data_IF_014974514056
#
_entry.id   IF_014974514056
#
_cell.length_a   1.000
_cell.length_b   1.000
_cell.length_c   1.000
_cell.angle_alpha   90.00
_cell.angle_beta   90.00
_cell.angle_gamma   90.00
#
_symmetry.space_group_name_H-M   'P 1'
#
loop_
_entity.id
_entity.type
_entity.pdbx_description
1 polymer ?
#
# COMPACT_ATOMS: atom_id res chain seq x y z
N UNK A 1 2.28 9.32 15.56
CA UNK A 1 1.23 9.02 14.36
C UNK A 1 1.04 9.71 13.26
N UNK A 2 1.49 9.72 12.02
CA UNK A 2 0.93 10.09 11.07
C UNK A 2 0.07 11.10 11.07
N UNK A 3 0.26 12.26 10.45
CA UNK A 3 -1.03 13.33 10.18
C UNK A 3 -1.62 13.08 8.85
N UNK A 4 -2.71 13.40 8.61
CA UNK A 4 -3.45 13.66 6.97
C UNK A 4 -2.48 13.64 6.18
N UNK A 5 -1.46 14.76 5.68
CA UNK A 5 -1.18 15.22 5.14
C UNK A 5 0.36 13.91 4.65
N UNK A 6 0.78 13.53 5.87
CA UNK A 6 1.67 12.37 5.58
C UNK A 6 1.52 11.01 4.63
N UNK A 7 -0.53 10.60 5.66
CA UNK A 7 -0.61 9.45 5.00
C UNK A 7 -1.26 9.99 3.14
N UNK A 8 -1.58 11.54 2.71
CA UNK A 8 -1.83 11.45 1.36
C UNK A 8 -0.42 11.44 0.61
N UNK A 9 0.23 11.80 1.08
CA UNK A 9 1.67 11.85 0.79
C UNK A 9 2.19 10.23 0.19
N UNK A 10 1.71 9.19 1.64
CA UNK A 10 2.45 8.09 0.63
C UNK A 10 1.57 7.31 -0.09
N UNK A 11 -0.01 7.48 -0.12
CA UNK A 11 -1.11 7.33 -0.76
C UNK A 11 -0.61 7.82 -2.51
N UNK A 12 0.30 9.11 -2.28
CA UNK A 12 0.43 9.58 -3.79
C UNK A 12 1.47 8.74 -4.37
N UNK A 13 2.59 8.17 -3.80
CA UNK A 13 3.43 7.48 -4.08
C UNK A 13 3.16 6.26 -4.49
N UNK A 14 2.70 5.31 -3.43
CA UNK A 14 1.93 4.25 -3.81
C UNK A 14 1.03 3.85 -5.42
N UNK A 15 0.03 5.16 -5.19
CA UNK A 15 -0.84 5.15 -6.34
C UNK A 15 0.13 5.28 -8.23
N UNK A 16 1.38 6.11 -7.81
CA UNK A 16 1.98 6.02 -9.23
C UNK A 16 2.77 4.42 -9.49
N UNK A 17 2.78 4.14 -8.37
CA UNK A 17 3.68 2.89 -8.23
C UNK A 17 2.68 1.38 -8.39
N UNK A 18 1.46 1.67 -8.46
CA UNK A 18 0.36 0.41 -8.66
C UNK A 18 0.25 0.07 -10.15
N UNK A 19 0.77 0.45 -10.96
CA UNK A 19 0.51 -0.58 -12.15
C UNK A 19 2.39 -1.52 -12.66
N UNK A 20 3.24 -0.80 -11.87
CA UNK A 20 4.39 -1.31 -11.98
C UNK A 20 4.36 -2.72 -11.10
N UNK A 21 4.03 -2.39 -9.80
CA UNK A 21 3.77 -3.10 -8.75
C UNK A 21 3.00 -4.39 -9.31
N UNK A 22 1.82 -4.14 -9.52
CA UNK A 22 0.88 -5.22 -10.10
C UNK A 22 1.53 -6.22 -11.18
N UNK A 23 2.16 -4.95 -12.27
CA UNK A 23 2.69 -5.97 -13.42
C UNK A 23 3.79 -7.46 -12.75
N UNK A 24 4.60 -6.35 -11.72
CA UNK A 24 5.70 -8.00 -11.39
C UNK A 24 5.38 -8.89 -11.00
N UNK A 25 4.07 -8.80 -10.20
CA UNK A 25 3.32 -10.12 -9.48
C UNK A 25 2.74 -11.16 -11.14
N UNK A 26 2.05 -10.23 -12.16
CA UNK A 26 1.37 -10.92 -12.49
C UNK A 26 0.00 -10.91 -12.05
N UNK A 27 -0.77 -9.92 -11.50
CA UNK A 27 -2.24 -10.13 -11.20
C UNK A 27 -2.72 -8.65 -12.33
N UNK A 28 -4.24 -9.17 -12.21
CA UNK A 28 -5.09 -8.60 -12.84
C UNK A 28 -5.74 -7.47 -12.30
N UNK A 29 -5.85 -6.14 -12.60
CA UNK A 29 -7.15 -5.32 -11.76
C UNK A 29 -7.82 -6.17 -11.02
N UNK A 30 -8.75 -7.15 -11.47
CA UNK A 30 -9.77 -7.89 -11.12
C UNK A 30 -9.17 -8.73 -9.57
N UNK A 31 -8.25 -9.25 -10.08
CA UNK A 31 -7.40 -10.25 -9.19
C UNK A 31 -6.65 -9.56 -7.91
N UNK A 32 -6.37 -8.10 -7.93
CA UNK A 32 -6.04 -7.33 -7.51
C UNK A 32 -7.23 -6.87 -6.38
N UNK A 33 -8.29 -5.98 -7.01
CA UNK A 33 -9.28 -6.00 -6.12
C UNK A 33 -10.16 -6.79 -5.22
N UNK A 34 -10.39 -8.08 -5.87
CA UNK A 34 -10.26 -9.19 -4.84
C UNK A 34 -9.93 -9.26 -3.91
N UNK A 35 -8.51 -9.47 -3.89
CA UNK A 35 -7.51 -9.58 -2.60
C UNK A 35 -8.05 -8.84 -1.93
N UNK A 36 -7.73 -7.22 -2.24
CA UNK A 36 -7.84 -6.37 -1.12
C UNK A 36 -9.14 -5.87 -1.44
N UNK A 37 -10.31 -6.45 -1.06
CA UNK A 37 -11.23 -6.31 -1.05
C UNK A 37 -12.39 -4.90 -1.47
N UNK A 38 -12.31 -4.60 -2.87
CA UNK A 38 -13.02 -3.24 -3.42
C UNK A 38 -13.09 -4.13 -5.04
N UNK A 39 -14.52 -3.13 -5.30
CA UNK A 39 -14.61 -3.14 -6.79
C UNK A 39 -13.65 -3.20 -7.93
N UNK A 40 -13.63 -3.75 -8.77
CA UNK A 40 -12.58 -3.50 -10.17
C UNK A 40 -12.96 -2.11 -10.43
N UNK A 41 -14.26 -1.85 -10.34
CA UNK A 41 -13.95 -0.39 -10.70
C UNK A 41 -13.52 1.08 -9.78
N UNK A 42 -13.71 0.35 -8.69
CA UNK A 42 -12.72 1.16 -7.74
C UNK A 42 -11.28 1.40 -7.83
N UNK A 43 -11.22 -0.15 -8.21
CA UNK A 43 -9.20 0.19 -8.32
C UNK A 43 -8.88 0.86 -9.49
N UNK A 44 -9.63 0.26 -10.45
CA UNK A 44 -9.51 1.05 -11.83
C UNK A 44 -9.22 2.58 -11.28
N UNK A 45 -10.30 3.42 -11.03
CA UNK A 45 -10.79 4.87 -11.03
C UNK A 45 -9.56 4.93 -10.12
N UNK A 46 -8.75 4.11 -9.03
CA UNK A 46 -7.41 4.72 -8.22
C UNK A 46 -5.98 4.54 -8.86
N UNK A 47 -6.18 3.27 -9.84
CA UNK A 47 -4.77 3.32 -10.75
C UNK A 47 -4.73 4.42 -11.55
N UNK A 48 -5.89 4.97 -11.99
CA UNK A 48 -6.09 5.83 -13.39
C UNK A 48 -6.07 7.12 -12.77
N UNK A 49 -6.08 7.66 -10.81
CA UNK A 49 -5.67 8.69 -10.43
C UNK A 49 -7.21 9.74 -10.43
N UNK A 50 -8.50 8.68 -10.79
CA UNK A 50 -9.54 9.26 -10.94
C UNK A 50 -10.19 9.23 -9.51
N UNK A 51 -9.54 8.56 -8.49
CA UNK A 51 -10.19 8.40 -6.96
C UNK A 51 -9.27 8.25 -6.45
N UNK A 52 -8.59 8.80 -5.29
CA UNK A 52 -8.17 8.58 -3.91
C UNK A 52 -8.67 7.00 -3.37
N UNK A 53 -7.35 6.76 -3.03
CA UNK A 53 -7.51 5.54 -2.21
C UNK A 53 -7.54 5.63 -0.57
N UNK A 54 -8.54 5.28 0.09
CA UNK A 54 -8.84 5.17 1.62
C UNK A 54 -7.44 5.11 2.33
N UNK A 55 -6.96 5.35 3.48
CA UNK A 55 -6.11 4.82 3.89
C UNK A 55 -5.90 3.00 4.30
N UNK A 56 -6.90 2.61 4.55
CA UNK A 56 -7.45 1.12 4.65
C UNK A 56 -6.86 0.64 3.20
N UNK A 57 -7.69 1.22 2.13
CA UNK A 57 -6.62 0.46 0.93
C UNK A 57 -5.49 0.47 0.76
N UNK A 58 -4.63 1.52 1.22
CA UNK A 58 -3.47 1.94 0.94
C UNK A 58 -2.47 1.18 1.74
N UNK A 59 -3.42 0.31 3.30
CA UNK A 59 -2.40 -0.90 4.18
C UNK A 59 -2.93 -2.15 3.50
N UNK A 60 -3.84 -2.36 3.02
CA UNK A 60 -4.13 -3.44 2.35
C UNK A 60 -3.23 -3.89 1.29
N UNK A 61 -2.96 -2.97 0.42
CA UNK A 61 -2.02 -2.63 -1.12
C UNK A 61 -0.64 -3.05 -0.49
N UNK A 62 -0.25 -2.56 0.71
CA UNK A 62 0.87 -2.32 1.47
C UNK A 62 1.37 -3.77 1.66
N UNK A 63 0.18 -4.18 2.54
CA UNK A 63 0.36 -5.84 3.11
C UNK A 63 0.21 -6.69 1.79
N UNK A 64 -0.33 -6.84 0.56
CA UNK A 64 0.08 -7.55 -1.02
C UNK A 64 1.26 -7.19 -1.39
N UNK A 65 1.68 -5.83 -1.63
CA UNK A 65 3.43 -6.18 -2.42
C UNK A 65 4.18 -5.99 -1.28
N UNK A 66 4.36 -5.41 0.14
CA UNK A 66 5.22 -5.74 1.50
C UNK A 66 5.25 -7.12 1.02
N UNK A 67 4.60 -8.06 1.31
CA UNK A 67 5.14 -9.50 1.57
C UNK A 67 5.41 -10.37 0.53
N UNK A 68 5.21 -10.08 -0.94
CA UNK A 68 6.21 -10.29 -1.98
C UNK A 68 7.04 -10.10 -1.97
N UNK A 69 7.50 -11.08 -2.35
CA UNK A 69 9.14 -11.00 -2.73
C UNK A 69 9.99 -10.00 -3.72
N UNK A 70 8.78 -10.45 -4.85
CA UNK A 70 9.12 -9.80 -5.73
C UNK A 70 9.19 -8.29 -6.01
N UNK A 71 8.11 -7.26 -5.23
CA UNK A 71 7.65 -5.79 -4.88
C UNK A 71 8.06 -5.48 -3.51
N UNK A 72 8.79 -6.02 -2.76
CA UNK A 72 8.97 -5.61 -1.06
C UNK A 72 10.01 -5.06 -1.46
N UNK A 73 11.14 -5.26 -1.89
CA UNK A 73 12.42 -4.30 -1.92
C UNK A 73 11.97 -2.79 -2.87
N UNK A 74 11.33 -2.54 -3.89
CA UNK A 74 10.83 -1.88 -4.82
C UNK A 74 9.98 -0.73 -4.04
N UNK A 75 9.22 -1.43 -3.16
CA UNK A 75 8.03 -0.78 -2.03
C UNK A 75 8.75 0.18 -1.18
N UNK A 76 9.93 -0.23 -0.53
CA UNK A 76 10.58 0.29 0.20
C UNK A 76 11.28 1.15 -0.10
N UNK A 77 11.70 1.42 -1.39
CA UNK A 77 12.93 1.91 -2.08
C UNK A 77 11.95 3.12 -2.58
N UNK A 78 11.00 2.67 -2.90
CA UNK A 78 9.93 3.91 -3.28
C UNK A 78 9.62 4.94 -2.39
N UNK A 79 9.54 5.14 -1.43
CA UNK A 79 9.18 5.88 0.19
C UNK A 79 7.81 5.59 0.66
N UNK A 80 7.13 4.70 -0.34
CA UNK A 80 5.48 3.81 0.05
C UNK A 80 5.62 3.23 1.50
N UNK A 81 6.77 3.03 1.65
CA UNK A 81 6.63 1.97 2.86
C UNK A 81 7.80 2.81 4.17
N UNK A 82 7.98 3.70 4.09
CA UNK A 82 9.25 3.79 5.33
C UNK A 82 9.39 3.53 6.84
N UNK A 83 10.07 3.42 7.24
CA UNK A 83 11.19 2.57 8.64
C UNK A 83 9.35 3.11 9.48
N UNK A 84 9.41 4.52 9.31
CA UNK A 84 8.65 4.67 10.80
C UNK A 84 7.06 3.86 10.44
N UNK A 85 6.78 3.89 9.40
CA UNK A 85 5.22 3.52 9.44
C UNK A 85 5.54 1.21 9.77
N UNK A 86 6.70 0.94 9.44
CA UNK A 86 6.86 -0.30 9.97
C UNK A 86 7.04 -0.21 11.31
N UNK A 87 7.36 0.89 11.55
CA UNK A 87 7.24 0.67 13.64
C UNK A 87 6.14 0.64 13.87
N UNK A 88 5.27 2.04 13.48
CA UNK A 88 3.38 1.61 14.04
C UNK A 88 3.25 0.25 14.19
N UNK A 89 3.23 -0.54 12.67
CA UNK A 89 2.51 -1.66 12.08
C UNK A 89 3.21 -3.08 12.95
N UNK A 90 4.42 -2.71 13.48
CA UNK A 90 5.11 -3.79 14.21
C UNK A 90 5.25 -3.36 15.50
N UNK A 91 3.95 -3.06 16.14
CA UNK A 91 3.74 -3.13 17.56
C UNK A 91 3.82 -4.09 18.51
N UNK A 92 4.54 -3.67 19.77
CA UNK A 92 4.21 -5.15 20.69
C UNK A 92 4.58 -4.26 21.69
N UNK A 93 3.46 -4.12 22.80
CA UNK A 93 3.20 -3.88 24.08
C UNK A 93 4.24 -3.94 25.03
N UNK A 94 4.36 -5.19 24.81
CA UNK A 94 5.64 -5.47 26.21
C UNK A 94 6.96 -5.02 25.76
N UNK A 95 7.24 -4.36 24.91
CA UNK A 95 8.16 -3.21 24.48
C UNK A 95 8.31 -2.03 25.71
N UNK A 96 6.77 -1.58 25.45
CA UNK A 96 6.64 -0.47 25.88
C UNK A 96 6.25 -0.53 27.87
N UNK A 97 6.49 -1.57 28.39
CA UNK A 97 6.30 -1.76 29.60
C UNK A 97 7.48 -1.72 30.55
N UNK A 98 8.80 -1.56 29.83
CA UNK A 98 10.24 -1.42 30.19
C UNK A 98 10.52 -0.29 30.94
#
# INVERSE_FOLDING_TARGET
>A
MYKRQDKDHLISILTEELPVLRAKIGLSQDELSNIVGISRQTYSAIETNKRKMSWNTFLSLLLVFGYNEKTATMLEMSGAFPVELKNILNVDRRKEDK
#
